data_IF_025394359000
#
_entry.id   IF_025394359000
#
_cell.length_a   1.000
_cell.length_b   1.000
_cell.length_c   1.000
_cell.angle_alpha   90.00
_cell.angle_beta   90.00
_cell.angle_gamma   90.00
#
_symmetry.space_group_name_H-M   'P 1'
#
loop_
_entity.id
_entity.type
_entity.pdbx_description
1 polymer ?
#
# COMPACT_ATOMS: atom_id res chain seq x y z
N UNK A 1 16.29 9.21 10.27
CA UNK A 1 16.29 8.77 9.01
C UNK A 1 16.15 9.39 8.07
N UNK A 2 16.90 9.84 7.10
CA UNK A 2 16.70 10.81 5.69
C UNK A 2 15.28 9.67 4.56
N UNK A 3 14.20 10.11 4.25
CA UNK A 3 13.37 9.22 3.41
C UNK A 3 14.13 8.79 1.83
N UNK A 4 14.46 7.76 1.53
CA UNK A 4 14.93 7.31 0.58
C UNK A 4 14.35 7.67 -0.78
N UNK A 5 13.17 8.06 -0.61
CA UNK A 5 12.15 8.36 -2.07
C UNK A 5 11.81 9.91 -1.58
N UNK A 6 12.20 10.69 -2.56
CA UNK A 6 11.76 12.29 -2.55
C UNK A 6 10.41 12.19 -3.26
N UNK A 7 9.39 12.96 -2.70
CA UNK A 7 7.94 13.23 -2.85
C UNK A 7 7.67 14.71 -2.56
N UNK A 8 6.63 15.02 -3.57
CA UNK A 8 5.80 16.39 -3.74
C UNK A 8 4.89 15.63 -2.31
N UNK A 9 4.99 16.42 -1.61
CA UNK A 9 3.82 17.00 -0.50
C UNK A 9 2.64 17.60 -1.01
N UNK A 10 1.51 16.57 -0.51
CA UNK A 10 0.11 17.07 -1.43
C UNK A 10 -0.35 18.40 -1.12
N UNK A 11 0.15 19.41 0.05
CA UNK A 11 -0.09 20.79 -0.02
C UNK A 11 0.94 21.54 -0.77
N UNK A 12 1.87 20.85 -0.76
CA UNK A 12 3.01 21.65 -2.27
C UNK A 12 3.04 21.64 -3.60
N UNK A 13 1.68 20.59 -3.91
CA UNK A 13 1.28 20.22 -5.64
C UNK A 13 0.52 21.66 -5.57
N UNK A 14 1.18 22.09 -6.82
CA UNK A 14 0.43 22.77 -7.88
C UNK A 14 0.34 22.55 -9.05
N UNK A 15 -0.50 23.14 -10.19
CA UNK A 15 -0.73 22.82 -11.34
C UNK A 15 -1.47 21.69 -11.46
N UNK A 16 -0.62 20.62 -12.99
CA UNK A 16 -1.16 19.45 -13.23
C UNK A 16 -0.82 18.52 -12.57
N UNK A 17 0.29 18.53 -11.30
CA UNK A 17 0.21 17.57 -10.11
C UNK A 17 -0.29 17.82 -9.48
N UNK A 18 -0.90 18.96 -8.73
CA UNK A 18 -2.62 18.95 -7.92
C UNK A 18 -3.62 18.51 -8.48
N UNK A 19 -4.07 18.97 -9.91
CA UNK A 19 -4.83 17.94 -10.75
C UNK A 19 -5.35 16.69 -10.56
N UNK A 20 -4.00 15.79 -11.17
CA UNK A 20 -3.74 14.64 -10.90
C UNK A 20 -3.83 13.62 -9.30
N UNK A 21 -3.39 14.55 -8.71
CA UNK A 21 -3.54 14.09 -7.15
C UNK A 21 -5.22 14.45 -6.56
N UNK A 22 -5.69 15.08 -7.18
CA UNK A 22 -7.50 15.25 -6.89
C UNK A 22 -7.96 13.64 -7.51
N UNK A 23 -7.89 13.49 -8.81
CA UNK A 23 -8.32 12.52 -9.89
C UNK A 23 -7.75 11.50 -8.72
N UNK A 24 -6.32 10.89 -8.75
CA UNK A 24 -6.21 9.95 -7.76
C UNK A 24 -6.87 9.67 -6.66
N UNK A 25 -7.51 11.16 -5.68
CA UNK A 25 -8.32 10.51 -4.38
C UNK A 25 -9.06 10.13 -5.26
N UNK A 26 -9.74 10.66 -6.08
CA UNK A 26 -11.58 10.32 -6.54
C UNK A 26 -11.66 9.28 -6.99
N UNK A 27 -10.47 8.61 -7.77
CA UNK A 27 -10.33 6.91 -8.50
C UNK A 27 -10.21 6.10 -7.25
N UNK A 28 -9.30 6.59 -6.72
CA UNK A 28 -8.94 5.23 -5.91
C UNK A 28 -9.61 5.11 -4.90
N UNK A 29 -10.83 6.31 -3.90
CA UNK A 29 -11.36 6.45 -3.06
C UNK A 29 -10.09 6.48 -1.65
N UNK A 30 -9.23 7.57 -1.69
CA UNK A 30 -8.81 7.40 -0.58
C UNK A 30 -8.45 8.83 -0.09
N UNK A 31 -7.88 9.20 1.25
CA UNK A 31 -7.96 10.86 1.62
C UNK A 31 -6.93 11.63 1.28
N UNK A 32 -5.88 10.22 1.22
CA UNK A 32 -4.26 10.84 1.31
C UNK A 32 -3.31 10.07 -0.30
N UNK A 33 -2.88 11.06 -0.31
CA UNK A 33 -2.36 10.06 -1.86
C UNK A 33 -0.75 9.00 -1.30
N UNK A 34 -1.08 7.98 -1.66
CA UNK A 34 -0.03 6.92 -1.54
C UNK A 34 1.21 7.32 -2.02
N UNK A 35 2.43 7.34 -1.17
CA UNK A 35 3.64 7.90 -1.44
C UNK A 35 4.24 7.50 -2.60
N UNK A 36 3.94 6.51 -2.88
CA UNK A 36 4.52 6.23 -4.72
C UNK A 36 4.06 6.91 -5.55
N UNK A 37 2.85 7.62 -5.77
CA UNK A 37 2.03 8.42 -6.45
C UNK A 37 3.06 10.04 -6.04
N UNK A 38 3.39 10.08 -4.72
CA UNK A 38 3.52 11.60 -4.88
C UNK A 38 5.19 11.47 -4.99
N UNK A 39 6.13 10.38 -5.44
CA UNK A 39 7.24 9.96 -5.68
C UNK A 39 7.29 9.99 -7.16
N UNK A 40 6.94 9.80 -7.89
CA UNK A 40 6.27 9.75 -9.36
C UNK A 40 6.45 10.90 -9.72
N UNK A 41 5.64 12.41 -8.79
CA UNK A 41 6.03 13.19 -9.24
C UNK A 41 6.89 14.23 -9.24
N UNK A 42 7.80 13.38 -8.37
CA UNK A 42 9.13 13.88 -8.55
C UNK A 42 10.27 14.03 -9.86
N UNK A 43 9.26 13.12 -10.81
CA UNK A 43 9.89 12.65 -12.26
C UNK A 43 9.16 13.40 -13.22
N UNK A 44 9.66 14.01 -13.85
CA UNK A 44 9.09 14.58 -15.14
C UNK A 44 8.46 13.84 -16.35
N UNK A 45 7.16 14.05 -16.71
CA UNK A 45 6.08 13.18 -17.29
C UNK A 45 6.38 11.78 -16.56
N UNK A 46 6.48 11.24 -15.73
CA UNK A 46 6.27 9.88 -15.14
C UNK A 46 4.85 9.68 -14.40
N UNK A 47 4.49 10.46 -13.21
CA UNK A 47 3.41 10.57 -13.02
C UNK A 47 2.13 10.38 -13.86
N UNK A 48 1.99 11.70 -14.77
CA UNK A 48 0.69 11.69 -15.49
C UNK A 48 1.02 10.08 -16.69
N UNK A 49 2.02 10.03 -16.78
CA UNK A 49 2.25 8.80 -18.23
C UNK A 49 2.00 7.51 -17.22
N UNK A 50 2.06 7.13 -16.01
CA UNK A 50 2.07 6.18 -15.09
C UNK A 50 0.18 5.98 -14.56
N UNK A 51 -0.12 7.15 -14.05
CA UNK A 51 -1.51 7.05 -13.75
C UNK A 51 -2.22 7.26 -15.02
N UNK A 52 -2.12 7.61 -16.20
CA UNK A 52 -2.80 7.04 -17.40
C UNK A 52 -3.03 5.64 -17.55
N UNK A 53 -1.32 5.18 -17.47
CA UNK A 53 -1.71 3.59 -17.60
C UNK A 53 -2.54 2.98 -17.34
N UNK A 54 -2.91 3.12 -15.66
CA UNK A 54 -2.96 2.08 -14.47
C UNK A 54 -4.89 2.48 -14.36
N UNK A 55 -5.08 3.88 -14.47
CA UNK A 55 -6.42 4.55 -14.63
C UNK A 55 -7.48 3.45 -14.80
N UNK A 56 -7.68 3.23 -16.26
CA UNK A 56 -8.28 2.10 -16.93
C UNK A 56 -8.69 0.77 -15.30
N UNK A 57 -7.72 0.06 -14.93
CA UNK A 57 -7.82 -0.89 -14.26
C UNK A 57 -8.27 -0.92 -12.88
N UNK A 58 -8.58 1.06 -12.23
CA UNK A 58 -9.57 1.23 -11.19
C UNK A 58 -11.24 1.62 -12.05
N UNK A 59 -11.06 2.10 -12.84
CA UNK A 59 -12.23 3.09 -13.07
C UNK A 59 -13.21 1.28 -13.81
N UNK A 60 -12.77 0.68 -14.46
CA UNK A 60 -13.12 -0.70 -14.71
C UNK A 60 -13.47 -1.68 -13.36
N UNK A 61 -12.85 -1.90 -12.46
CA UNK A 61 -13.19 -2.78 -11.14
C UNK A 61 -12.19 -3.67 -11.09
N UNK A 62 -11.15 -3.85 -12.15
CA UNK A 62 -10.06 -5.01 -12.39
C UNK A 62 -9.29 -5.62 -11.38
N UNK A 63 -9.16 -3.91 -10.45
CA UNK A 63 -7.62 -4.10 -9.35
C UNK A 63 -8.97 -4.36 -8.43
N UNK A 64 -10.02 -4.14 -8.40
CA UNK A 64 -10.85 -4.78 -7.06
C UNK A 64 -11.25 -5.95 -7.23
N UNK A 65 -11.71 -6.47 -8.44
CA UNK A 65 -11.95 -7.59 -8.74
C UNK A 65 -10.94 -8.95 -8.39
N UNK A 66 -9.62 -8.26 -8.42
CA UNK A 66 -8.47 -9.23 -8.05
C UNK A 66 -8.00 -9.20 -6.55
N UNK A 67 -8.62 -7.89 -5.74
CA UNK A 67 -8.34 -7.80 -4.28
C UNK A 67 -9.59 -8.75 -3.98
N UNK A 68 -10.73 -9.30 -4.51
CA UNK A 68 -11.39 -10.05 -4.01
C UNK A 68 -11.21 -11.69 -3.67
N UNK A 69 -10.84 -11.80 -5.29
CA UNK A 69 -10.39 -12.86 -4.78
C UNK A 69 -8.82 -13.13 -4.25
N UNK A 70 -8.28 -12.36 -4.46
CA UNK A 70 -6.86 -12.22 -3.28
C UNK A 70 -7.06 -12.71 -1.46
N UNK A 71 -8.22 -11.96 -1.40
CA UNK A 71 -8.43 -11.70 0.21
C UNK A 71 -9.08 -13.11 0.59
N UNK A 72 -9.38 -13.80 -0.55
CA UNK A 72 -9.83 -15.57 -0.42
C UNK A 72 -8.96 -16.55 -0.06
N UNK A 73 -7.43 -15.95 -0.28
CA UNK A 73 -6.16 -17.37 -0.62
C UNK A 73 -5.39 -16.60 0.41
N UNK A 74 -5.71 -15.07 1.00
CA UNK A 74 -4.32 -15.15 1.08
C UNK A 74 -3.99 -15.91 2.47
N UNK A 75 -2.87 -15.81 2.76
CA UNK A 75 -1.84 -16.05 4.06
C UNK A 75 -1.68 -15.20 4.85
N UNK A 76 -2.40 -15.18 5.83
CA UNK A 76 -2.33 -14.40 7.55
C UNK A 76 -1.29 -14.75 8.49
N UNK A 77 -0.24 -14.31 9.29
CA UNK A 77 -0.03 -14.63 10.46
C UNK A 77 -0.92 -14.60 11.52
N UNK A 78 -1.12 -15.70 12.34
CA UNK A 78 -1.82 -15.45 13.60
C UNK A 78 -1.73 -14.52 14.45
N UNK A 79 -1.73 -13.46 14.92
CA UNK A 79 -1.71 -11.95 15.39
C UNK A 79 -2.37 -12.58 17.08
N UNK A 80 -1.60 -12.47 18.40
CA UNK A 80 -2.56 -12.30 19.73
C UNK A 80 -3.41 -11.39 19.05
N UNK A 81 -4.66 -11.34 19.87
CA UNK A 81 -5.89 -10.54 20.36
C UNK A 81 -5.51 -8.92 20.26
N UNK A 82 -6.03 -8.17 19.15
CA UNK A 82 -5.85 -7.05 19.40
C UNK A 82 -7.42 -6.09 19.46
N UNK A 83 -8.48 -6.84 19.85
CA UNK A 83 -9.62 -6.25 20.22
C UNK A 83 -9.55 -5.54 21.68
N UNK A 84 -10.50 -4.84 21.47
CA UNK A 84 -11.16 -3.31 22.53
C UNK A 84 -10.89 -2.14 22.63
N UNK A 85 -11.36 -1.30 22.70
CA UNK A 85 -11.59 -0.07 22.79
C UNK A 85 -10.12 0.63 22.35
N UNK A 86 -10.19 1.50 21.58
CA UNK A 86 -9.33 2.48 20.68
C UNK A 86 -9.71 3.64 20.24
N UNK A 87 -9.06 4.95 19.89
CA UNK A 87 -9.86 6.17 19.39
C UNK A 87 -10.32 5.70 17.72
N UNK A 88 -11.34 5.87 17.64
CA UNK A 88 -11.81 5.36 16.23
C UNK A 88 -10.94 5.61 14.95
N UNK A 89 -9.99 7.02 15.23
CA UNK A 89 -8.92 6.70 14.39
C UNK A 89 -7.67 5.51 14.14
N UNK A 90 -7.74 4.53 14.99
CA UNK A 90 -7.55 3.62 14.75
C UNK A 90 -7.91 2.29 13.33
N UNK A 91 -9.10 2.18 13.92
CA UNK A 91 -9.98 1.56 12.45
C UNK A 91 -10.49 2.39 11.31
N UNK A 92 -10.17 3.62 11.23
CA UNK A 92 -10.30 4.77 10.21
C UNK A 92 -8.96 4.19 9.34
N UNK A 93 -7.87 4.08 9.89
CA UNK A 93 -6.49 4.70 9.39
C UNK A 93 -6.40 2.89 8.93
N UNK A 94 -5.97 2.02 9.62
CA UNK A 94 -6.75 0.56 9.12
C UNK A 94 -7.11 0.23 7.94
N UNK A 95 -9.06 0.53 7.86
CA UNK A 95 -9.61 0.82 7.03
C UNK A 95 -9.12 1.30 5.63
N UNK A 96 -8.79 2.63 5.92
CA UNK A 96 -7.98 3.46 4.50
C UNK A 96 -6.68 2.52 4.20
N UNK A 97 -5.80 2.03 5.03
CA UNK A 97 -5.10 1.27 4.26
C UNK A 97 -4.65 0.17 3.89
N UNK A 98 -5.52 -0.70 4.10
CA UNK A 98 -6.26 -2.24 4.19
C UNK A 98 -7.26 -1.93 2.53
N UNK A 99 -7.73 -0.87 2.14
CA UNK A 99 -8.11 -0.87 0.64
C UNK A 99 -6.97 -0.17 0.36
N UNK A 100 -6.42 1.09 0.39
CA UNK A 100 -5.77 1.98 -0.89
C UNK A 100 -4.92 1.04 -0.82
N UNK A 101 -3.49 0.07 0.23
CA UNK A 101 -2.55 -0.57 -0.20
C UNK A 101 -2.94 -1.86 -1.14
N UNK A 102 -3.95 -2.44 -0.76
CA UNK A 102 -4.35 -3.56 -1.62
C UNK A 102 -4.67 -3.44 -3.30
N UNK A 103 -5.29 -2.24 -3.41
CA UNK A 103 -5.95 -1.67 -4.48
C UNK A 103 -4.62 -1.46 -5.48
N UNK A 104 -3.77 -0.64 -5.22
CA UNK A 104 -2.70 -0.08 -5.44
C UNK A 104 -1.38 -1.34 -5.43
N UNK A 105 -1.52 -2.47 -4.96
CA UNK A 105 -0.62 -3.50 -4.85
C UNK A 105 -0.65 -4.29 -6.47
N UNK A 106 -2.19 -4.06 -6.77
CA UNK A 106 -2.63 -5.07 -8.40
C UNK A 106 -2.32 -3.82 -9.25
N UNK A 107 -3.01 -2.96 -9.25
CA UNK A 107 -3.04 -1.72 -10.30
C UNK A 107 -1.04 -1.36 -10.50
N UNK A 108 -0.60 -1.59 -9.45
CA UNK A 108 1.13 -0.92 -9.79
C UNK A 108 1.96 -2.37 -10.20
N UNK A 109 1.54 -3.43 -9.61
CA UNK A 109 1.84 -4.58 -9.88
C UNK A 109 1.49 -4.99 -11.21
N UNK A 110 1.08 -4.61 -12.06
CA UNK A 110 0.59 -4.62 -13.28
C UNK A 110 1.51 -3.83 -13.96
N UNK A 111 1.40 -2.44 -13.48
CA UNK A 111 2.22 -1.83 -14.15
C UNK A 111 4.05 -1.96 -14.19
N UNK A 112 3.97 -2.24 -13.27
CA UNK A 112 5.65 -3.26 -12.94
C UNK A 112 5.74 -4.50 -13.95
N UNK A 113 4.69 -5.00 -13.74
CA UNK A 113 4.93 -6.40 -14.64
C UNK A 113 4.70 -5.78 -16.43
N UNK A 114 4.04 -4.77 -16.87
CA UNK A 114 4.52 -4.44 -18.01
C UNK A 114 5.18 -4.01 -18.52
N UNK A 115 5.81 -2.89 -17.22
CA UNK A 115 7.58 -2.53 -17.64
C UNK A 115 8.50 -3.76 -17.87
N UNK A 116 8.49 -4.62 -17.05
CA UNK A 116 9.46 -5.54 -17.09
C UNK A 116 8.81 -6.55 -18.42
N UNK A 117 8.27 -6.08 -19.42
CA UNK A 117 7.52 -7.75 -20.07
C UNK A 117 7.32 -8.39 -19.63
N UNK A 118 7.05 -8.71 -18.20
CA UNK A 118 6.52 -9.74 -17.55
C UNK A 118 5.10 -10.03 -17.45
N UNK A 119 4.34 -9.89 -18.83
CA UNK A 119 2.89 -10.29 -18.65
C UNK A 119 2.47 -11.46 -18.80
N UNK A 120 1.47 -11.95 -18.08
CA UNK A 120 1.16 -13.48 -18.70
C UNK A 120 0.95 -13.78 -19.96
N UNK A 121 1.20 -15.11 -20.61
CA UNK A 121 0.73 -15.34 -21.53
C UNK A 121 -0.29 -15.91 -21.88
N UNK A 122 -1.42 -15.87 -20.63
CA UNK A 122 -2.45 -16.37 -20.78
C UNK A 122 -3.32 -15.54 -19.53
N UNK A 123 -4.93 -15.85 -19.63
CA UNK A 123 -5.92 -15.19 -18.65
C UNK A 123 -6.63 -13.99 -19.68
N UNK A 124 -7.49 -13.32 -18.98
CA UNK A 124 -8.29 -11.99 -19.49
C UNK A 124 -8.58 -11.66 -17.70
N UNK A 125 -8.03 -10.07 -18.08
CA UNK A 125 -8.36 -8.83 -17.08
C UNK A 125 -10.12 -8.90 -16.34
N UNK A 126 -10.40 -9.46 -15.64
CA UNK A 126 -11.96 -10.02 -15.28
C UNK A 126 -12.04 -8.02 -15.20
N UNK A 127 -13.20 -7.66 -14.91
CA UNK A 127 -14.03 -6.61 -14.89
C UNK A 127 -14.71 -6.75 -13.59
N UNK A 128 -15.25 -5.81 -12.55
CA UNK A 128 -15.64 -6.18 -11.64
C UNK A 128 -16.75 -4.97 -10.98
N UNK A 129 -17.34 -5.16 -9.72
CA UNK A 129 -17.83 -3.50 -9.10
C UNK A 129 -16.43 -2.96 -8.37
N UNK A 130 -16.57 -1.44 -8.59
CA UNK A 130 -15.38 -1.38 -7.85
C UNK A 130 -15.73 -1.37 -6.34
N UNK A 131 -14.65 -1.89 -5.16
CA UNK A 131 -15.19 -1.57 -3.52
C UNK A 131 -15.20 -1.13 -3.33
N UNK A 132 -16.35 -0.33 -2.33
CA UNK A 132 -16.44 1.25 -1.85
C UNK A 132 -15.14 1.47 -1.36
N UNK A 133 -14.66 2.67 -0.96
CA UNK A 133 -13.89 3.09 -0.04
C UNK A 133 -14.23 3.36 1.16
N UNK A 134 -13.61 3.22 1.79
CA UNK A 134 -13.93 3.44 3.58
C UNK A 134 -13.90 5.42 3.37
N UNK A 135 -15.40 5.52 3.84
CA UNK A 135 -15.09 7.19 4.61
C UNK A 135 -15.12 7.33 5.32
N UNK A 136 -13.57 7.79 5.46
CA UNK A 136 -12.96 7.60 6.84
C UNK A 136 -12.46 9.01 6.86
N UNK A 137 -12.32 9.34 8.26
CA UNK A 137 -11.12 10.83 8.45
C UNK A 137 -10.29 10.47 8.81
N UNK A 138 -9.36 10.59 8.21
CA UNK A 138 -7.53 10.47 9.13
C UNK A 138 -7.08 11.12 10.05
N UNK A 139 -6.12 10.68 10.80
CA UNK A 139 -5.57 12.01 11.86
C UNK A 139 -4.58 12.80 11.03
N UNK A 140 -3.52 13.77 11.22
CA UNK A 140 -2.53 14.39 10.45
C UNK A 140 -1.45 13.51 10.29
N UNK A 141 -0.70 13.13 9.13
CA UNK A 141 0.53 12.30 8.77
C UNK A 141 1.31 13.03 9.83
N UNK A 142 1.51 12.29 10.87
CA UNK A 142 2.54 12.68 12.16
C UNK A 142 4.58 12.75 11.05
N UNK A 143 5.09 13.62 11.52
CA UNK A 143 6.51 13.57 11.55
C UNK A 143 7.26 13.43 12.91
N UNK A 144 8.31 13.24 12.95
CA UNK A 144 9.04 13.15 14.29
C UNK A 144 9.69 14.39 15.78
N UNK A 145 8.45 15.16 14.58
CA UNK A 145 8.57 16.35 15.75
C UNK A 145 7.04 16.88 16.66
N UNK A 146 6.03 15.82 15.28
CA UNK A 146 4.49 15.63 16.24
C UNK A 146 4.35 15.07 16.98
N UNK A 147 4.83 14.16 17.55
CA UNK A 147 4.80 12.90 18.54
C UNK A 147 5.78 12.84 19.39
N UNK A 148 5.92 12.34 21.03
CA UNK A 148 7.04 12.12 21.68
C UNK A 148 8.10 11.39 21.06
N UNK A 149 9.10 11.33 21.21
CA UNK A 149 10.42 10.46 20.49
C UNK A 149 10.23 8.92 20.79
N UNK A 150 9.38 8.65 22.26
CA UNK A 150 9.34 7.17 22.63
C UNK A 150 8.09 6.55 21.52
N UNK A 151 7.29 7.72 21.10
CA UNK A 151 6.59 7.24 20.06
C UNK A 151 6.75 6.75 18.33
N UNK A 152 7.70 8.13 18.43
CA UNK A 152 8.42 7.64 16.62
C UNK A 152 9.22 6.60 16.70
N UNK A 153 9.91 6.31 17.90
CA UNK A 153 11.10 5.12 18.29
C UNK A 153 10.05 4.06 17.32
N UNK A 154 8.82 3.96 18.19
CA UNK A 154 8.24 2.91 18.47
C UNK A 154 8.05 2.39 16.59
N UNK A 155 7.24 3.82 15.92
CA UNK A 155 6.94 3.97 14.87
C UNK A 155 8.01 3.12 13.73
N UNK A 156 9.42 3.10 14.10
CA UNK A 156 10.62 3.32 13.46
C UNK A 156 10.41 1.49 13.73
N UNK A 157 10.73 1.17 14.71
CA UNK A 157 10.37 -0.40 14.94
C UNK A 157 9.83 -1.26 14.39
N UNK A 158 8.24 -0.52 14.16
CA UNK A 158 6.97 -1.40 13.64
C UNK A 158 7.23 -1.13 12.34
N UNK A 159 7.83 -0.57 11.77
CA UNK A 159 8.46 -0.16 10.31
C UNK A 159 9.08 -1.34 9.60
N UNK A 160 10.38 -1.91 10.54
CA UNK A 160 10.84 -2.88 10.51
C UNK A 160 9.92 -4.31 10.36
N UNK A 161 9.06 -4.55 10.61
CA UNK A 161 8.38 -5.92 10.90
C UNK A 161 8.45 -6.48 9.26
N UNK A 162 8.38 -7.69 9.14
CA UNK A 162 8.46 -8.07 7.45
C UNK A 162 9.28 -7.68 6.68
N UNK A 163 10.21 -6.78 7.09
CA UNK A 163 11.07 -5.64 5.98
C UNK A 163 12.62 -6.73 5.52
N UNK A 164 13.37 -6.24 4.35
CA UNK A 164 14.57 -6.29 3.82
C UNK A 164 15.02 -5.53 4.60
N UNK A 165 16.71 -5.74 4.43
CA UNK A 165 17.56 -4.88 5.01
C UNK A 165 17.15 -3.51 4.37
N UNK A 166 17.44 -3.29 2.73
CA UNK A 166 16.80 -2.39 2.46
C UNK A 166 16.31 -2.38 0.80
N UNK A 167 15.03 -1.13 0.28
CA UNK A 167 15.25 -0.23 1.05
C UNK A 167 14.08 -0.07 2.06
N UNK A 168 14.70 0.73 2.99
CA UNK A 168 13.35 1.02 4.15
C UNK A 168 12.55 2.11 4.15
N UNK A 169 11.14 1.24 3.34
CA UNK A 169 10.36 2.84 3.19
C UNK A 169 9.12 3.01 4.49
N UNK A 170 9.41 4.12 5.28
CA UNK A 170 8.30 4.41 6.13
C UNK A 170 7.10 4.72 6.10
N UNK A 171 5.80 3.79 6.35
CA UNK A 171 4.77 3.37 6.02
C UNK A 171 3.86 4.64 6.76
N UNK A 172 3.41 5.15 5.91
CA UNK A 172 2.49 6.16 6.09
C UNK A 172 1.39 5.46 7.30
N UNK A 173 0.90 4.49 7.22
CA UNK A 173 0.14 3.83 7.99
C UNK A 173 0.52 3.88 9.71
N UNK A 174 2.36 3.90 10.13
CA UNK A 174 2.06 3.71 10.96
C UNK A 174 2.44 5.56 11.81
N UNK A 175 2.48 5.88 10.76
CA UNK A 175 2.82 7.64 11.36
C UNK A 175 1.37 7.93 11.49
N UNK A 176 0.28 8.12 10.86
CA UNK A 176 -1.01 8.08 11.62
C UNK A 176 -1.53 7.20 12.83
N UNK A 177 -0.86 6.20 12.88
CA UNK A 177 -1.04 5.54 13.63
C UNK A 177 -0.36 6.14 15.18
N UNK A 178 0.70 7.09 15.06
CA UNK A 178 1.63 7.56 15.95
C UNK A 178 0.41 8.52 16.90
N UNK A 179 -0.66 8.89 16.41
CA UNK A 179 -1.32 9.24 17.11
C UNK A 179 -2.41 8.54 18.04
N UNK A 180 -2.29 7.48 18.37
CA UNK A 180 -2.59 5.92 19.12
C UNK A 180 -1.75 5.03 20.18
N UNK A 181 -0.94 5.78 20.64
CA UNK A 181 0.94 5.00 21.11
C UNK A 181 0.28 4.10 22.05
N UNK A 182 -0.29 4.01 22.63
CA UNK A 182 -1.09 2.60 23.48
C UNK A 182 -1.53 1.51 22.66
N UNK A 183 -1.91 1.74 20.90
CA UNK A 183 -2.57 1.13 20.07
C UNK A 183 -1.00 0.58 19.58
N UNK A 184 0.18 1.28 19.51
CA UNK A 184 1.26 1.04 18.54
C UNK A 184 1.83 0.38 19.69
N UNK A 185 1.82 0.21 20.79
CA UNK A 185 2.59 -0.85 21.90
C UNK A 185 1.63 -2.31 21.53
N UNK A 186 0.44 -2.16 21.77
CA UNK A 186 0.23 -3.47 21.51
C UNK A 186 0.31 -4.02 20.49
N UNK A 187 0.14 -3.33 18.91
CA UNK A 187 0.72 -3.91 17.83
C UNK A 187 2.13 -4.84 18.13
N UNK A 188 3.22 -3.49 18.47
CA UNK A 188 4.54 -4.24 18.64
C UNK A 188 4.58 -5.57 18.79
N UNK A 189 3.46 -5.48 20.35
CA UNK A 189 3.97 -7.05 20.86
C UNK A 189 3.17 -7.78 20.24
N UNK A 190 2.32 -8.13 19.26
CA UNK A 190 1.53 -8.80 18.94
C UNK A 190 2.45 -9.51 17.06
N UNK A 191 3.50 -8.21 16.81
CA UNK A 191 4.14 -8.59 15.75
C UNK A 191 5.14 -8.97 15.93
N UNK A 192 5.53 -9.11 17.32
CA UNK A 192 6.95 -9.95 17.79
C UNK A 192 7.05 -11.14 17.59
N UNK A 193 6.27 -12.06 18.20
CA UNK A 193 6.24 -13.59 18.10
C UNK A 193 6.27 -13.82 16.21
N UNK A 194 5.46 -13.31 15.59
CA UNK A 194 4.84 -14.29 14.44
C UNK A 194 6.28 -13.61 13.78
N UNK A 195 7.54 -12.29 13.99
CA UNK A 195 8.24 -12.11 13.15
C UNK A 195 9.50 -13.67 13.94
N UNK A 196 9.61 -13.43 15.25
CA UNK A 196 10.26 -14.53 15.33
C UNK A 196 10.28 -15.79 15.25
N UNK A 197 9.22 -16.22 14.92
CA UNK A 197 8.70 -17.51 14.63
C UNK A 197 8.44 -17.71 13.10
N UNK A 198 9.14 -16.35 12.30
CA UNK A 198 8.81 -16.64 10.55
C UNK A 198 7.77 -16.79 10.14
N UNK A 199 6.71 -16.80 10.62
CA UNK A 199 5.58 -16.88 10.55
C UNK A 199 4.76 -15.21 9.36
N UNK A 200 5.41 -14.28 9.71
CA UNK A 200 5.35 -13.40 9.59
C UNK A 200 5.74 -12.81 8.02
N UNK A 201 6.84 -13.23 7.58
CA UNK A 201 8.03 -12.92 7.06
C UNK A 201 7.15 -14.10 5.79
N UNK A 202 6.95 -15.87 5.76
CA UNK A 202 6.39 -16.45 5.33
C UNK A 202 5.12 -15.84 4.56
N UNK A 203 4.06 -15.21 5.45
CA UNK A 203 3.09 -15.12 4.52
C UNK A 203 2.69 -13.47 3.98
N UNK A 204 3.89 -12.96 4.46
CA UNK A 204 4.15 -12.10 3.21
C UNK A 204 4.74 -12.16 1.48
N UNK A 205 5.51 -13.36 2.20
CA UNK A 205 6.22 -13.68 0.95
C UNK A 205 5.34 -14.76 -0.71
N UNK A 206 4.25 -15.32 0.53
CA UNK A 206 3.46 -15.92 0.09
C UNK A 206 2.32 -15.05 -1.08
N UNK A 207 1.79 -14.08 -0.26
CA UNK A 207 1.14 -12.87 -0.84
C UNK A 207 1.42 -12.24 -1.57
N UNK A 208 2.95 -12.13 -1.63
CA UNK A 208 3.58 -11.65 -2.25
C UNK A 208 3.76 -11.87 -3.95
N UNK A 209 4.19 -13.54 -3.84
CA UNK A 209 3.99 -14.53 -4.86
C UNK A 209 2.61 -14.16 -5.91
N UNK A 210 1.24 -14.68 -4.65
CA UNK A 210 -0.38 -14.64 -5.50
C UNK A 210 -0.27 -13.31 -5.94
N UNK A 211 -0.27 -12.03 -5.38
CA UNK A 211 -0.48 -10.59 -6.07
C UNK A 211 0.47 -10.52 -7.20
N UNK A 212 1.45 -10.88 -7.27
CA UNK A 212 2.62 -10.95 -8.60
C UNK A 212 1.72 -11.81 -9.77
N UNK A 213 1.44 -12.83 -9.44
CA UNK A 213 0.78 -14.13 -10.59
C UNK A 213 -0.77 -13.08 -11.18
N UNK A 214 -1.40 -12.60 -10.38
CA UNK A 214 -2.44 -11.81 -10.67
C UNK A 214 -1.94 -10.61 -11.79
N UNK A 215 -1.57 -9.72 -10.80
CA UNK A 215 -0.66 -8.29 -11.29
C UNK A 215 -0.49 -8.56 -12.99
N UNK A 216 0.11 -9.61 -13.32
CA UNK A 216 1.21 -10.23 -14.69
C UNK A 216 -0.50 -10.23 -15.32
N UNK A 217 -1.11 -11.01 -14.83
CA UNK A 217 -2.65 -11.08 -16.12
C UNK A 217 -3.14 -9.62 -16.38
N UNK A 218 -3.31 -8.70 -14.92
CA UNK A 218 -3.71 -7.27 -15.13
C UNK A 218 -3.12 -6.80 -16.18
N UNK A 219 -1.46 -6.33 -16.11
CA UNK A 219 -0.73 -6.17 -16.57
C UNK A 219 -1.20 -5.96 -18.54
N UNK A 220 -1.90 -7.25 -19.01
CA UNK A 220 -2.15 -7.32 -20.09
C UNK A 220 -3.91 -6.34 -20.65
N UNK A 221 -4.29 -5.66 -19.91
CA UNK A 221 -5.44 -4.68 -19.90
C UNK A 221 -4.34 -2.75 -20.27
N UNK A 222 -2.99 -3.33 -19.60
CA UNK A 222 -2.61 -1.84 -19.92
C UNK A 222 -2.04 -1.74 -21.27
N UNK A 223 -2.33 -0.98 -22.01
CA UNK A 223 -2.56 -0.40 -23.71
C UNK A 223 -1.07 0.67 -24.14
N UNK A 224 -0.61 1.16 -23.07
CA UNK A 224 0.52 2.50 -23.11
C UNK A 224 1.47 1.83 -23.33
N UNK A 225 2.44 2.35 -24.12
CA UNK A 225 3.31 2.43 -24.64
C UNK A 225 4.78 2.65 -23.74
N UNK A 226 5.32 2.13 -23.56
CA UNK A 226 6.46 2.50 -22.51
C UNK A 226 7.30 3.74 -22.59
N UNK A 227 7.34 4.65 -22.04
CA UNK A 227 7.96 5.99 -21.88
C UNK A 227 9.74 6.07 -22.21
N UNK A 228 10.03 7.02 -22.37
CA UNK A 228 11.45 7.26 -22.48
C UNK A 228 12.22 6.78 -20.85
N UNK A 229 11.42 7.07 -19.81
CA UNK A 229 11.38 7.07 -18.53
C UNK A 229 11.02 5.90 -17.95
N UNK A 230 10.77 4.70 -18.83
CA UNK A 230 10.32 3.39 -18.05
C UNK A 230 11.20 2.65 -17.44
N UNK A 231 12.81 2.50 -17.71
CA UNK A 231 13.39 2.17 -16.07
C UNK A 231 13.12 2.84 -14.65
N UNK A 232 13.46 4.09 -14.96
CA UNK A 232 12.85 4.88 -13.88
C UNK A 232 11.96 5.37 -13.11
N UNK A 233 10.76 4.73 -13.57
CA UNK A 233 9.25 4.56 -13.07
C UNK A 233 8.94 2.84 -12.76
N UNK A 234 9.85 2.41 -13.24
CA UNK A 234 9.76 0.98 -12.79
C UNK A 234 10.56 0.29 -11.39
N UNK A 235 11.66 1.31 -11.69
CA UNK A 235 12.35 1.39 -10.40
C UNK A 235 11.79 1.93 -9.22
N UNK A 236 11.06 2.67 -9.71
CA UNK A 236 10.15 3.33 -8.51
C UNK A 236 9.49 2.92 -7.95
N UNK A 237 8.38 2.24 -9.07
CA UNK A 237 7.37 1.44 -8.93
C UNK A 237 7.62 0.07 -7.63
N UNK A 238 8.54 -0.83 -8.21
CA UNK A 238 8.90 -1.70 -7.88
C UNK A 238 9.23 -1.82 -6.74
N UNK A 239 10.00 -1.04 -6.27
CA UNK A 239 10.51 -0.33 -4.65
C UNK A 239 9.64 -0.80 -3.53
N UNK A 240 8.21 0.08 -3.85
CA UNK A 240 6.94 -0.19 -3.35
C UNK A 240 6.07 -1.20 -3.18
N UNK A 241 6.12 -1.72 -4.43
CA UNK A 241 5.35 -2.79 -4.68
C UNK A 241 6.10 -4.22 -4.13
N UNK A 242 7.26 -4.40 -3.89
CA UNK A 242 8.19 -5.16 -3.49
C UNK A 242 8.67 -5.21 -1.87
N UNK A 243 8.88 -3.67 -1.53
CA UNK A 243 8.95 -3.58 -0.16
C UNK A 243 7.76 -3.14 0.61
N UNK A 244 7.18 -1.51 0.32
CA UNK A 244 6.27 -0.98 1.25
C UNK A 244 5.35 -1.50 1.23
N UNK A 245 4.40 -1.65 -0.33
CA UNK A 245 2.77 -1.97 -0.41
C UNK A 245 2.83 -3.52 0.04
N UNK A 246 3.72 -4.34 -0.61
CA UNK A 246 3.71 -5.94 -0.32
C UNK A 246 3.50 -6.08 0.91
N UNK A 247 4.39 -5.88 2.16
CA UNK A 247 4.04 -6.24 3.32
C UNK A 247 3.56 -5.81 3.90
N UNK A 248 2.96 -4.48 3.81
CA UNK A 248 1.56 -3.83 4.35
C UNK A 248 0.70 -3.80 3.94
N UNK A 249 -0.11 -4.65 2.85
CA UNK A 249 -1.01 -5.50 2.72
C UNK A 249 -0.88 -6.70 3.99
N UNK A 250 0.18 -7.54 3.80
CA UNK A 250 -0.48 -8.81 4.82
C UNK A 250 -0.16 -7.92 6.11
N UNK A 251 0.61 -7.31 6.73
CA UNK A 251 0.55 -6.44 7.92
C UNK A 251 -0.78 -6.21 8.21
N UNK A 252 -1.35 -5.42 7.58
CA UNK A 252 -2.49 -4.07 7.74
C UNK A 252 -4.17 -5.14 7.53
N UNK A 253 -4.04 -6.38 7.00
CA UNK A 253 -5.47 -7.57 7.35
C UNK A 253 -4.79 -8.42 7.91
N UNK A 254 -3.35 -8.54 9.01
CA UNK A 254 -3.74 -9.72 9.96
C UNK A 254 -4.17 -8.56 11.13
N UNK A 255 -3.54 -7.11 11.27
CA UNK A 255 -4.15 -6.52 12.53
C UNK A 255 -6.00 -6.40 12.11
N UNK A 256 -6.51 -6.17 10.97
CA UNK A 256 -7.46 -5.94 11.29
C UNK A 256 -8.32 -7.26 11.59
N UNK A 257 -7.89 -8.44 11.11
CA UNK A 257 -8.24 -9.59 11.33
C UNK A 257 -8.40 -9.85 13.33
N UNK A 258 -7.59 -9.61 13.45
CA UNK A 258 -6.96 -9.62 15.14
C UNK A 258 -7.77 -8.35 15.98
N UNK A 259 -8.28 -7.44 15.45
CA UNK A 259 -8.98 -6.31 15.69
C UNK A 259 -10.87 -7.21 15.77
N UNK A 260 -10.57 -8.27 14.72
CA UNK A 260 -11.93 -8.44 14.53
C UNK A 260 -13.02 -7.68 14.25
N UNK A 261 -12.28 -6.78 13.14
CA UNK A 261 -12.87 -6.41 12.15
C UNK A 261 -13.02 -6.77 10.64
N UNK A 262 -12.53 -7.73 10.16
CA UNK A 262 -12.70 -8.97 9.37
C UNK A 262 -12.68 -10.12 9.27
N UNK A 263 -13.44 -11.08 8.99
CA UNK A 263 -12.78 -12.46 8.93
C UNK A 263 -11.70 -12.86 7.89
N UNK A 264 -11.06 -13.58 8.92
CA UNK A 264 -9.64 -14.44 8.29
C UNK A 264 -9.99 -14.57 7.00
#
# INVERSE_FOLDING_TARGET
MSDPFPAIAEPAATGETAALFADIRATVGVRVVNLVWRHLATLDGALPWAWHAVKPLYVQGMADRAVVDFRREMTLPKLGSLAGTEPASVDAVLASYDHSNTVNLFALGALMARLRGDVAEEGVPEQGPRLPAPDVDLPPLASEADVPPETWQRVLRLNHFGDRPEPLILASMYRHLAHAPAFLQRLEAALTPVQADGSLDRAILANRRTAHQRARVLARAIATEPPRLAREIEASVSAFVEHAIGKMVTICRAIRVARGAVSS
#
